data_IF_690811060605
#
_entry.id   IF_690811060605
#
_cell.length_a   1.000
_cell.length_b   1.000
_cell.length_c   1.000
_cell.angle_alpha   90.00
_cell.angle_beta   90.00
_cell.angle_gamma   90.00
#
_symmetry.space_group_name_H-M   'P 1'
#
loop_
_entity.id
_entity.type
_entity.pdbx_description
1 polymer ?
#
# COMPACT_ATOMS: atom_id res chain seq x y z
N UNK A 1 6.06 -14.14 -31.06
CA UNK A 1 5.96 -12.71 -31.11
C UNK A 1 5.46 -11.38 -29.66
N UNK A 2 4.13 -12.31 -29.15
CA UNK A 2 3.73 -11.41 -28.13
C UNK A 2 4.80 -11.28 -27.08
N UNK A 3 6.01 -11.98 -26.65
CA UNK A 3 7.00 -11.74 -25.85
C UNK A 3 7.53 -10.79 -26.39
N UNK A 4 8.23 -10.40 -27.08
CA UNK A 4 8.72 -9.73 -28.22
C UNK A 4 8.34 -8.26 -27.90
N UNK A 5 6.97 -7.92 -28.38
CA UNK A 5 6.38 -6.61 -27.93
C UNK A 5 6.37 -6.17 -26.89
N UNK A 6 5.97 -6.95 -25.63
CA UNK A 6 5.83 -6.90 -24.12
C UNK A 6 7.59 -6.54 -23.96
N UNK A 7 8.48 -7.15 -24.02
CA UNK A 7 9.78 -6.34 -23.68
C UNK A 7 10.41 -5.40 -24.39
N UNK A 8 9.94 -5.09 -25.57
CA UNK A 8 9.91 -4.03 -26.53
C UNK A 8 9.39 -2.96 -26.05
N UNK A 9 8.05 -3.10 -25.51
CA UNK A 9 7.13 -1.90 -24.79
C UNK A 9 7.73 -1.74 -23.46
N UNK A 10 8.43 -2.63 -22.43
CA UNK A 10 9.11 -2.42 -21.00
C UNK A 10 10.45 -1.42 -21.40
N UNK A 11 11.09 -1.95 -22.71
CA UNK A 11 12.38 -1.57 -22.94
C UNK A 11 12.10 -0.07 -23.29
N UNK A 12 10.95 0.58 -24.14
CA UNK A 12 10.71 1.64 -24.41
C UNK A 12 9.78 2.51 -23.17
N UNK A 13 9.89 1.99 -21.91
CA UNK A 13 9.20 2.16 -21.04
C UNK A 13 10.33 2.90 -20.29
N UNK A 14 11.45 2.34 -20.26
CA UNK A 14 12.49 2.59 -19.10
C UNK A 14 13.20 3.70 -20.28
N UNK A 15 13.63 3.45 -21.53
CA UNK A 15 14.01 4.34 -22.08
C UNK A 15 13.69 5.95 -21.79
N UNK A 16 12.29 5.79 -21.75
CA UNK A 16 11.55 6.89 -21.73
C UNK A 16 11.57 7.85 -20.07
N UNK A 17 11.69 6.81 -19.41
CA UNK A 17 11.94 7.09 -17.75
C UNK A 17 13.44 7.21 -17.64
N UNK A 18 14.03 6.87 -18.03
CA UNK A 18 15.63 7.49 -18.20
C UNK A 18 16.04 8.47 -18.56
N UNK A 19 15.13 8.75 -20.20
CA UNK A 19 15.40 10.26 -20.61
C UNK A 19 14.92 11.26 -20.13
N UNK A 20 13.52 11.18 -19.45
CA UNK A 20 13.19 12.13 -18.77
C UNK A 20 13.86 12.57 -17.13
N UNK A 21 14.48 11.79 -16.59
CA UNK A 21 15.36 11.55 -15.38
C UNK A 21 16.84 12.64 -15.64
N UNK A 22 17.13 12.36 -17.15
CA UNK A 22 18.18 13.22 -17.47
C UNK A 22 18.20 14.46 -18.11
N UNK A 23 16.77 14.60 -18.34
CA UNK A 23 16.10 15.89 -19.15
C UNK A 23 16.20 16.92 -17.91
N UNK A 24 16.61 17.01 -16.50
CA UNK A 24 16.67 17.27 -15.47
C UNK A 24 15.50 17.50 -14.61
N UNK A 25 14.00 16.56 -14.69
CA UNK A 25 13.19 16.56 -14.01
C UNK A 25 13.81 15.38 -12.71
N UNK A 26 13.10 15.90 -11.36
CA UNK A 26 13.62 15.04 -10.55
C UNK A 26 12.66 14.06 -10.22
N UNK A 27 14.02 12.93 -11.11
CA UNK A 27 13.55 11.74 -10.56
C UNK A 27 15.27 10.92 -10.56
N UNK A 28 15.14 10.21 -10.02
CA UNK A 28 16.46 9.28 -9.76
C UNK A 28 16.36 8.42 -11.06
N UNK A 29 17.84 8.47 -11.99
CA UNK A 29 17.76 7.77 -12.93
C UNK A 29 18.00 5.98 -12.76
N UNK A 30 18.00 5.17 -13.74
CA UNK A 30 17.36 3.93 -13.38
C UNK A 30 18.25 2.91 -12.78
N UNK A 31 19.86 3.43 -13.30
CA UNK A 31 20.98 2.91 -12.41
C UNK A 31 21.63 3.62 -11.09
N UNK A 32 21.31 5.03 -10.95
CA UNK A 32 20.74 5.55 -9.32
C UNK A 32 19.53 4.61 -8.57
N UNK A 33 19.14 4.39 -9.19
CA UNK A 33 17.87 3.45 -8.63
C UNK A 33 18.15 1.78 -8.14
N UNK A 34 18.92 0.99 -9.05
CA UNK A 34 19.27 0.39 -8.80
C UNK A 34 20.48 -0.30 -8.14
N UNK A 35 21.54 1.15 -8.27
CA UNK A 35 23.04 1.05 -6.79
C UNK A 35 22.36 1.45 -5.24
N UNK A 36 20.72 2.37 -5.40
CA UNK A 36 20.53 2.82 -3.76
C UNK A 36 19.71 1.53 -3.44
N UNK A 37 19.41 0.71 -4.26
CA UNK A 37 17.92 -0.79 -3.62
C UNK A 37 19.47 -1.57 -3.51
N UNK A 38 20.76 -1.74 -4.26
CA UNK A 38 21.64 -2.65 -3.59
C UNK A 38 22.43 -2.19 -2.04
N UNK A 39 22.68 -0.66 -2.02
CA UNK A 39 22.68 -0.48 -0.92
C UNK A 39 21.76 -0.75 0.40
N UNK A 40 20.41 -0.63 0.05
CA UNK A 40 19.66 -0.71 1.13
C UNK A 40 19.26 -1.94 1.48
N UNK A 41 19.56 -3.03 0.44
CA UNK A 41 19.83 -4.34 0.51
C UNK A 41 21.11 -4.94 1.62
N UNK A 42 22.32 -4.73 1.31
CA UNK A 42 23.20 -4.38 1.45
C UNK A 42 23.31 -4.16 3.15
N UNK A 43 22.86 -2.77 3.61
CA UNK A 43 22.91 -2.63 4.96
C UNK A 43 21.29 -3.23 5.73
N UNK A 44 20.76 -3.73 5.44
CA UNK A 44 19.40 -4.34 5.78
C UNK A 44 18.46 -3.08 5.36
N UNK A 45 18.29 -2.10 5.43
CA UNK A 45 17.14 -1.02 5.68
C UNK A 45 16.28 -1.79 5.01
N UNK A 46 16.09 -1.28 3.58
CA UNK A 46 15.27 -2.16 3.04
C UNK A 46 14.12 -3.21 3.58
N UNK A 47 14.62 -4.12 4.50
CA UNK A 47 14.30 -5.27 4.74
C UNK A 47 13.31 -5.26 6.19
N UNK A 48 14.36 -4.32 7.17
CA UNK A 48 13.89 -3.65 8.10
C UNK A 48 12.80 -2.57 8.25
N UNK A 49 12.87 -1.59 7.25
CA UNK A 49 11.40 -0.81 6.82
C UNK A 49 10.14 -1.82 5.94
N UNK A 50 10.45 -2.52 5.34
CA UNK A 50 9.58 -3.41 4.70
C UNK A 50 8.82 -3.96 5.82
N UNK A 51 9.37 -4.85 6.74
CA UNK A 51 9.18 -5.78 7.90
C UNK A 51 8.08 -4.84 8.88
N UNK A 52 9.22 -3.86 8.82
CA UNK A 52 8.30 -2.69 10.07
C UNK A 52 6.62 -2.22 9.61
N UNK A 53 6.61 -2.07 8.18
CA UNK A 53 5.44 -1.80 7.21
C UNK A 53 4.67 -3.25 7.43
N UNK A 54 4.95 -3.96 7.17
CA UNK A 54 4.46 -5.30 6.70
C UNK A 54 3.53 -5.85 8.17
N UNK A 55 4.04 -5.53 9.36
CA UNK A 55 3.65 -5.60 10.33
C UNK A 55 2.79 -4.94 11.12
N UNK A 56 2.95 -3.11 10.84
CA UNK A 56 1.60 -3.12 11.25
C UNK A 56 0.80 -3.00 10.32
N UNK A 57 0.17 -3.28 9.64
CA UNK A 57 -0.64 -3.50 8.75
C UNK A 57 -1.33 -4.79 8.90
N UNK A 58 -0.49 -5.63 9.40
CA UNK A 58 -1.08 -7.05 9.36
C UNK A 58 -1.59 -7.09 11.21
N UNK A 59 -0.91 -6.56 11.86
CA UNK A 59 -1.32 -6.03 13.30
C UNK A 59 -2.79 -5.79 13.20
N UNK A 60 -2.80 -4.53 12.53
CA UNK A 60 -3.92 -3.62 12.42
C UNK A 60 -4.85 -4.84 11.96
N UNK A 61 -4.76 -5.43 10.56
CA UNK A 61 -5.66 -6.42 10.23
C UNK A 61 -6.37 -7.33 10.98
N UNK A 62 -5.63 -8.06 11.44
CA UNK A 62 -5.48 -8.96 12.65
C UNK A 62 -6.31 -8.55 13.90
N UNK A 63 -6.02 -7.18 14.18
CA UNK A 63 -7.25 -6.64 15.81
C UNK A 63 -8.34 -6.12 15.15
N UNK A 64 -8.34 -5.43 13.96
CA UNK A 64 -9.65 -5.17 13.70
C UNK A 64 -9.84 -6.49 12.78
N UNK A 65 -9.89 -7.40 12.03
CA UNK A 65 -10.88 -8.80 11.73
C UNK A 65 -11.04 -9.24 13.23
N UNK A 66 -10.15 -9.34 14.34
CA UNK A 66 -10.93 -10.04 15.48
C UNK A 66 -11.77 -9.19 16.05
N UNK A 67 -12.22 -7.98 15.93
CA UNK A 67 -13.55 -7.37 16.53
C UNK A 67 -14.56 -7.39 15.77
N UNK A 68 -14.31 -7.14 14.49
CA UNK A 68 -14.74 -6.95 13.11
C UNK A 68 -15.92 -8.41 12.61
N UNK A 69 -15.17 -9.12 12.53
CA UNK A 69 -16.04 -10.58 12.55
C UNK A 69 -16.93 -10.70 13.84
N UNK A 70 -17.05 -11.03 15.29
CA UNK A 70 -18.13 -10.84 15.67
C UNK A 70 -18.83 -10.14 15.76
N UNK A 71 -18.48 -8.65 15.59
CA UNK A 71 -19.50 -7.58 15.32
C UNK A 71 -20.54 -7.96 14.08
N UNK A 72 -19.77 -8.31 13.27
CA UNK A 72 -20.61 -8.37 12.21
C UNK A 72 -21.35 -9.70 12.03
N UNK A 73 -21.06 -10.73 12.69
CA UNK A 73 -21.53 -11.69 13.09
C UNK A 73 -23.03 -11.51 14.19
N UNK A 74 -23.05 -11.02 15.14
CA UNK A 74 -24.03 -10.47 15.72
C UNK A 74 -24.73 -9.38 14.93
N UNK A 75 -24.42 -8.47 14.41
CA UNK A 75 -25.29 -7.50 13.28
C UNK A 75 -26.15 -8.50 12.40
N UNK A 76 -25.82 -9.65 11.93
CA UNK A 76 -26.22 -10.84 11.08
C UNK A 76 -27.24 -11.45 11.94
N UNK A 77 -27.25 -11.86 13.38
CA UNK A 77 -28.36 -12.55 13.92
C UNK A 77 -29.23 -11.40 14.60
N UNK A 78 -28.86 -10.75 15.23
CA UNK A 78 -29.94 -9.55 15.41
C UNK A 78 -30.39 -8.46 15.19
N UNK A 79 -31.44 -8.10 14.89
CA UNK A 79 -32.00 -6.89 13.96
C UNK A 79 -31.60 -5.75 15.04
N UNK A 80 -31.29 -5.82 16.03
CA UNK A 80 -31.73 -4.44 16.95
C UNK A 80 -30.06 -3.88 16.68
N UNK A 81 -28.79 -5.00 17.23
CA UNK A 81 -27.75 -4.89 17.27
C UNK A 81 -27.54 -4.28 16.15
N UNK A 82 -27.82 -4.36 15.03
CA UNK A 82 -27.46 -4.28 13.47
C UNK A 82 -27.68 -2.30 13.26
N UNK A 83 -29.22 -2.32 13.63
CA UNK A 83 -29.86 -1.07 13.68
C UNK A 83 -28.81 0.38 14.77
N UNK A 84 -28.64 -0.56 15.36
CA UNK A 84 -27.73 0.52 16.54
C UNK A 84 -26.14 0.74 16.41
N UNK A 85 -25.48 -0.22 15.28
CA UNK A 85 -24.16 -0.38 15.03
C UNK A 85 -24.06 0.12 13.69
N UNK A 86 -24.83 0.08 12.67
CA UNK A 86 -24.80 0.60 11.28
C UNK A 86 -24.78 1.81 11.12
N UNK A 87 -25.40 2.69 11.63
CA UNK A 87 -25.01 4.37 11.87
C UNK A 87 -23.73 4.75 12.17
N UNK A 88 -23.01 4.33 13.08
CA UNK A 88 -21.81 4.36 13.48
C UNK A 88 -20.59 3.64 12.62
N UNK A 89 -20.66 2.95 12.09
CA UNK A 89 -20.14 1.83 10.39
C UNK A 89 -20.16 3.14 9.47
N UNK A 90 -21.27 3.32 9.17
CA UNK A 90 -21.99 4.46 7.48
C UNK A 90 -20.64 5.53 7.88
N UNK A 91 -20.45 6.34 9.36
CA UNK A 91 -20.39 7.03 9.64
C UNK A 91 -18.03 7.40 9.30
N UNK A 92 -17.83 6.10 10.13
CA UNK A 92 -16.58 6.18 9.68
C UNK A 92 -16.09 5.48 8.29
N UNK A 93 -17.21 4.71 7.57
CA UNK A 93 -16.92 4.44 6.33
C UNK A 93 -16.33 5.81 5.22
N UNK A 94 -17.43 6.77 5.91
CA UNK A 94 -17.58 8.28 5.07
C UNK A 94 -16.27 8.89 5.05
N UNK A 95 -15.52 8.64 6.41
CA UNK A 95 -14.18 9.89 6.58
C UNK A 95 -13.64 8.80 6.18
N UNK A 96 -12.79 9.69 5.31
CA UNK A 96 -11.40 9.76 4.34
C UNK A 96 -10.09 9.11 5.36
N UNK A 97 -9.48 8.12 5.56
CA UNK A 97 -8.38 7.88 6.69
C UNK A 97 -7.22 9.40 6.94
N UNK A 98 -7.19 9.98 6.01
CA UNK A 98 -5.68 11.09 6.04
C UNK A 98 -6.91 12.08 6.96
N UNK A 99 -8.03 12.13 6.89
CA UNK A 99 -8.90 13.10 7.61
C UNK A 99 -8.65 13.06 9.05
N UNK A 100 -8.09 11.90 9.19
CA UNK A 100 -8.08 10.95 11.33
C UNK A 100 -7.18 10.98 11.50
N UNK A 101 -6.06 11.08 10.80
CA UNK A 101 -4.49 11.70 11.39
C UNK A 101 -4.18 12.32 11.50
N UNK A 102 -3.83 13.36 13.10
CA UNK A 102 -3.19 14.60 13.60
C UNK A 102 -1.98 14.71 12.53
N UNK A 103 -2.23 15.64 11.88
CA UNK A 103 -0.70 16.28 10.95
C UNK A 103 -0.34 17.31 12.34
#
# INVERSE_FOLDING_TARGET
LPLALNAVSVALGIALWWALASAGFKLPTPPEVVSRAGTLIGDGTLADDALASLTRVLVGFALGTAVAVPVGFLMGWYGILRGLIEPWIQFFRTIPPLAIIPL
#
